data_IF_036562596554
#
_entry.id   IF_036562596554
#
_cell.length_a   1.000
_cell.length_b   1.000
_cell.length_c   1.000
_cell.angle_alpha   90.00
_cell.angle_beta   90.00
_cell.angle_gamma   90.00
#
_symmetry.space_group_name_H-M   'P 1'
#
loop_
_entity.id
_entity.type
_entity.pdbx_description
1 polymer ?
#
# COMPACT_ATOMS: atom_id res chain seq x y z
N UNK A 1 10.84 -61.08 -12.09
CA UNK A 1 10.70 -60.30 -10.28
C UNK A 1 9.66 -59.10 -11.23
N UNK A 2 8.42 -58.62 -11.16
CA UNK A 2 7.59 -57.30 -10.97
C UNK A 2 7.86 -57.18 -10.07
N UNK A 3 8.24 -55.78 -10.03
CA UNK A 3 8.56 -54.46 -8.95
C UNK A 3 7.30 -53.69 -9.01
N UNK A 4 6.42 -53.24 -8.08
CA UNK A 4 5.05 -52.92 -8.01
C UNK A 4 5.25 -50.98 -8.52
N UNK A 5 4.31 -50.77 -8.89
CA UNK A 5 4.13 -49.88 -9.88
C UNK A 5 4.44 -48.69 -8.37
N UNK A 6 4.41 -48.76 -7.14
CA UNK A 6 4.68 -47.88 -6.09
C UNK A 6 5.87 -47.64 -6.28
N UNK A 7 6.61 -48.49 -6.27
CA UNK A 7 8.01 -48.15 -6.26
C UNK A 7 9.28 -47.12 -7.36
N UNK A 8 7.92 -46.88 -8.78
CA UNK A 8 8.42 -46.47 -9.80
C UNK A 8 8.13 -44.77 -9.59
N UNK A 9 6.95 -45.00 -9.21
CA UNK A 9 6.35 -43.38 -9.19
C UNK A 9 7.24 -42.68 -7.84
N UNK A 10 8.01 -43.43 -6.52
CA UNK A 10 8.59 -42.88 -5.51
C UNK A 10 10.03 -42.37 -6.26
N UNK A 11 10.81 -43.64 -7.13
CA UNK A 11 12.15 -43.22 -8.25
C UNK A 11 12.01 -41.82 -8.95
N UNK A 12 10.73 -41.64 -9.91
CA UNK A 12 10.42 -40.74 -10.64
C UNK A 12 10.42 -39.66 -9.35
N UNK A 13 9.34 -39.03 -8.63
CA UNK A 13 9.55 -38.17 -7.43
C UNK A 13 10.79 -37.65 -6.67
N UNK A 14 11.41 -38.80 -6.66
CA UNK A 14 12.82 -38.85 -6.02
C UNK A 14 13.93 -38.22 -7.03
N UNK A 15 13.76 -38.57 -8.60
CA UNK A 15 14.26 -37.97 -9.35
C UNK A 15 15.09 -36.85 -9.60
N UNK A 16 13.52 -36.25 -9.78
CA UNK A 16 12.79 -34.61 -10.36
C UNK A 16 13.92 -33.88 -8.84
N UNK A 17 13.47 -34.41 -7.94
CA UNK A 17 13.87 -33.56 -6.27
C UNK A 17 15.57 -33.43 -6.48
N UNK A 18 16.56 -34.65 -7.30
CA UNK A 18 17.53 -34.18 -6.89
C UNK A 18 18.25 -33.74 -8.48
N UNK A 19 17.56 -34.21 -9.83
CA UNK A 19 18.10 -33.18 -10.66
C UNK A 19 17.91 -31.90 -11.03
N UNK A 20 17.18 -31.84 -10.01
CA UNK A 20 16.95 -29.66 -9.43
C UNK A 20 18.06 -29.02 -8.81
N UNK A 21 19.16 -29.98 -8.38
CA UNK A 21 20.49 -29.57 -7.97
C UNK A 21 21.74 -28.85 -8.21
N UNK A 22 21.61 -29.82 -9.27
CA UNK A 22 23.22 -29.80 -10.35
C UNK A 22 23.78 -29.27 -11.08
N UNK A 23 22.51 -27.78 -11.84
CA UNK A 23 22.57 -27.20 -12.35
C UNK A 23 23.31 -25.70 -12.25
N UNK A 24 24.25 -25.57 -11.60
CA UNK A 24 25.07 -24.06 -11.68
C UNK A 24 25.73 -23.83 -13.15
N UNK A 25 25.01 -23.61 -14.07
CA UNK A 25 25.47 -22.97 -15.47
C UNK A 25 25.22 -21.43 -16.01
N UNK A 26 26.33 -20.49 -16.10
CA UNK A 26 26.27 -19.25 -15.95
C UNK A 26 24.70 -18.70 -16.67
N UNK A 27 24.73 -17.91 -16.02
CA UNK A 27 22.96 -16.87 -15.81
C UNK A 27 22.78 -16.07 -17.34
N UNK A 28 22.40 -16.62 -18.35
CA UNK A 28 22.10 -16.15 -19.10
C UNK A 28 20.76 -15.27 -18.69
N UNK A 29 21.28 -13.97 -19.81
CA UNK A 29 19.91 -12.66 -19.18
C UNK A 29 18.29 -13.74 -19.87
N UNK A 30 17.51 -14.22 -19.12
CA UNK A 30 16.41 -14.72 -19.05
C UNK A 30 15.62 -13.42 -19.70
N UNK A 31 15.44 -13.10 -21.06
CA UNK A 31 14.23 -12.21 -21.53
C UNK A 31 13.49 -12.90 -22.16
N UNK A 32 12.28 -12.75 -21.19
CA UNK A 32 11.18 -12.91 -21.72
C UNK A 32 10.76 -14.75 -21.36
N UNK A 33 10.68 -15.06 -20.12
CA UNK A 33 9.78 -16.36 -20.04
C UNK A 33 8.63 -15.90 -19.52
N UNK A 34 8.02 -15.89 -21.04
CA UNK A 34 6.35 -15.90 -21.29
C UNK A 34 5.59 -16.41 -20.06
N UNK A 35 4.91 -15.94 -18.92
CA UNK A 35 4.30 -17.01 -18.22
C UNK A 35 3.44 -17.87 -18.72
N UNK A 36 4.08 -19.71 -18.78
CA UNK A 36 3.69 -20.46 -19.94
C UNK A 36 2.59 -21.17 -19.67
N UNK A 37 2.00 -21.18 -18.11
CA UNK A 37 0.84 -20.99 -18.16
C UNK A 37 -0.17 -20.03 -17.21
N UNK A 38 0.36 -19.43 -17.58
CA UNK A 38 -0.39 -17.92 -16.77
C UNK A 38 -0.75 -17.78 -15.17
N UNK A 39 0.06 -18.48 -15.14
CA UNK A 39 0.13 -18.88 -13.40
C UNK A 39 0.49 -17.76 -12.40
N UNK A 40 1.66 -16.58 -13.43
CA UNK A 40 2.27 -15.75 -12.42
C UNK A 40 1.07 -14.82 -12.45
N UNK A 41 0.97 -13.91 -11.43
CA UNK A 41 -0.17 -12.88 -11.63
C UNK A 41 -1.85 -13.84 -11.40
N UNK A 42 -1.88 -14.41 -11.45
CA UNK A 42 -3.47 -15.25 -11.74
C UNK A 42 -3.80 -15.43 -10.41
N UNK A 43 -5.93 -15.74 -10.40
CA UNK A 43 -6.28 -15.62 -9.07
C UNK A 43 -5.17 -17.17 -8.87
N UNK A 44 -4.81 -17.96 -9.40
CA UNK A 44 -4.55 -19.90 -9.22
C UNK A 44 -2.96 -19.00 -8.29
N UNK A 45 -2.28 -18.11 -9.19
CA UNK A 45 -0.99 -17.98 -8.67
C UNK A 45 -0.98 -17.00 -7.16
N UNK A 46 -2.31 -16.12 -7.04
CA UNK A 46 -2.84 -15.96 -5.88
C UNK A 46 -2.71 -17.00 -5.01
N UNK A 47 -3.83 -17.95 -5.53
CA UNK A 47 -4.22 -18.93 -4.04
C UNK A 47 -2.28 -19.99 -3.80
N UNK A 48 -2.20 -20.14 -4.79
CA UNK A 48 -0.44 -20.94 -4.30
C UNK A 48 0.77 -20.12 -4.27
N UNK A 49 0.53 -19.05 -3.74
CA UNK A 49 1.50 -18.06 -3.34
C UNK A 49 1.12 -17.85 -1.68
N UNK A 50 -0.53 -17.77 -1.03
CA UNK A 50 -1.29 -17.35 0.16
C UNK A 50 -0.47 -18.80 0.87
N UNK A 51 -0.70 -20.30 0.26
CA UNK A 51 -0.31 -21.58 0.79
C UNK A 51 0.87 -21.28 1.00
N UNK A 52 1.92 -20.94 -0.20
CA UNK A 52 3.50 -20.68 0.30
C UNK A 52 3.47 -19.90 1.42
N UNK A 53 2.87 -18.45 1.32
CA UNK A 53 2.79 -17.60 2.75
C UNK A 53 2.40 -18.38 4.07
N UNK A 54 2.00 -19.14 4.10
CA UNK A 54 1.29 -19.73 5.47
C UNK A 54 2.26 -20.90 5.59
N UNK A 55 2.77 -21.62 4.96
CA UNK A 55 3.75 -22.83 5.10
C UNK A 55 5.17 -21.70 5.73
N UNK A 56 5.44 -20.58 5.10
CA UNK A 56 6.86 -19.84 5.65
C UNK A 56 6.44 -19.55 7.00
N UNK A 57 5.82 -19.52 7.58
CA UNK A 57 5.13 -19.01 9.57
C UNK A 57 5.74 -20.18 10.15
N UNK A 58 5.46 -21.50 9.88
CA UNK A 58 6.64 -22.63 9.98
C UNK A 58 8.16 -22.92 10.13
N UNK A 59 8.39 -22.57 8.75
CA UNK A 59 10.19 -22.65 8.58
C UNK A 59 10.70 -21.62 9.45
N UNK A 60 9.82 -20.05 9.52
CA UNK A 60 10.89 -19.15 10.56
C UNK A 60 10.67 -19.33 11.94
N UNK A 61 9.70 -20.05 12.55
CA UNK A 61 9.40 -20.32 13.26
C UNK A 61 10.38 -22.07 14.26
N UNK A 62 10.60 -22.65 12.98
CA UNK A 62 11.58 -23.99 12.98
C UNK A 62 11.05 -25.12 13.47
N UNK A 63 9.35 -24.78 13.45
CA UNK A 63 8.41 -25.52 13.65
C UNK A 63 7.70 -25.64 14.87
N UNK A 64 8.17 -24.50 15.51
CA UNK A 64 7.56 -24.37 16.79
C UNK A 64 6.52 -23.61 16.28
N UNK A 65 4.92 -24.34 16.56
CA UNK A 65 3.58 -23.53 16.60
C UNK A 65 3.93 -22.58 18.15
N UNK A 66 3.38 -21.61 18.08
CA UNK A 66 3.51 -20.74 19.30
C UNK A 66 2.97 -20.98 20.48
N UNK A 67 4.27 -21.74 21.11
CA UNK A 67 3.39 -22.59 22.26
C UNK A 67 2.84 -20.81 23.13
N UNK A 68 1.78 -20.66 23.67
CA UNK A 68 1.22 -19.55 24.61
C UNK A 68 2.22 -19.39 25.52
N UNK A 69 3.19 -18.09 25.76
CA UNK A 69 4.38 -18.22 26.53
C UNK A 69 3.33 -18.83 28.03
N UNK A 70 4.29 -19.74 28.67
CA UNK A 70 4.26 -20.50 30.07
C UNK A 70 4.69 -19.19 31.18
N UNK A 71 4.44 -17.75 30.88
CA UNK A 71 4.51 -17.26 31.76
C UNK A 71 3.77 -18.06 33.57
N UNK A 72 4.78 -17.99 34.36
CA UNK A 72 4.02 -18.21 35.98
C UNK A 72 2.85 -18.09 36.57
N UNK A 73 1.95 -19.29 36.73
CA UNK A 73 0.41 -19.09 37.56
C UNK A 73 0.60 -18.19 38.71
N UNK A 74 1.09 -17.11 38.89
CA UNK A 74 0.50 -16.13 40.10
C UNK A 74 1.12 -14.64 39.50
N UNK A 75 0.13 -14.05 38.45
CA UNK A 75 -0.99 -12.92 38.79
C UNK A 75 -1.75 -13.37 37.75
N UNK A 76 -3.09 -12.73 38.81
CA UNK A 76 -4.15 -12.96 37.95
C UNK A 76 -4.76 -11.25 37.65
N UNK A 77 -3.99 -10.58 36.52
CA UNK A 77 -4.92 -8.99 35.97
C UNK A 77 -4.74 -9.38 34.82
N UNK A 78 -6.13 -8.37 34.26
CA UNK A 78 -6.77 -8.84 33.43
C UNK A 78 -6.20 -7.46 32.41
N UNK A 79 -5.14 -8.28 31.83
CA UNK A 79 -5.22 -6.89 30.40
C UNK A 79 -5.90 -7.79 29.23
N UNK A 80 -7.30 -7.76 28.96
CA UNK A 80 -7.60 -8.26 27.30
C UNK A 80 -6.55 -7.72 25.87
N UNK A 81 -5.58 -8.52 25.88
CA UNK A 81 -4.60 -8.55 24.49
C UNK A 81 -5.88 -9.46 23.82
N UNK A 82 -6.32 -8.91 22.78
CA UNK A 82 -6.92 -9.94 21.09
C UNK A 82 -5.54 -11.23 21.09
N UNK A 83 -6.36 -12.35 20.88
CA UNK A 83 -5.62 -13.53 20.53
C UNK A 83 -5.76 -13.46 19.32
N UNK A 84 -4.50 -13.54 18.91
CA UNK A 84 -3.81 -13.72 17.08
C UNK A 84 -4.69 -15.21 16.85
N UNK A 85 -5.42 -14.57 15.79
CA UNK A 85 -5.82 -15.81 15.01
C UNK A 85 -4.86 -16.82 14.38
N UNK A 86 -5.03 -17.77 13.86
CA UNK A 86 -4.56 -19.03 13.59
C UNK A 86 -4.13 -18.32 11.98
N UNK A 87 -3.29 -18.34 11.93
CA UNK A 87 -3.06 -18.36 10.26
C UNK A 87 -3.44 -19.79 9.69
N UNK A 88 -4.43 -19.56 8.88
CA UNK A 88 -5.23 -20.59 7.80
C UNK A 88 -6.59 -20.34 7.69
N UNK A 89 -7.00 -20.22 6.60
CA UNK A 89 -8.83 -20.42 6.50
C UNK A 89 -9.29 -21.91 6.70
N UNK A 90 -8.15 -23.13 6.74
CA UNK A 90 -8.67 -24.02 7.49
C UNK A 90 -8.67 -24.24 9.17
N UNK A 91 -8.01 -22.95 10.14
CA UNK A 91 -7.61 -23.40 11.18
C UNK A 91 -9.25 -22.61 12.03
N UNK A 92 -9.76 -21.99 11.13
CA UNK A 92 -11.15 -21.38 11.60
C UNK A 92 -12.71 -22.79 11.61
N UNK A 93 -12.67 -22.83 12.84
CA UNK A 93 -13.73 -23.89 13.46
C UNK A 93 -13.60 -25.48 12.41
N UNK A 94 -13.88 -26.47 14.00
CA UNK A 94 -14.71 -26.46 15.09
C UNK A 94 -13.72 -27.34 15.92
N UNK A 95 -14.23 -27.36 17.11
CA UNK A 95 -14.02 -28.76 17.77
C UNK A 95 -14.64 -30.13 17.69
N UNK A 96 -14.00 -30.86 17.33
CA UNK A 96 -14.62 -31.87 16.65
C UNK A 96 -15.91 -32.50 18.00
N UNK A 97 -17.17 -32.79 17.83
CA UNK A 97 -17.86 -33.22 18.89
C UNK A 97 -17.54 -34.48 19.64
N UNK A 98 -17.83 -34.77 20.78
CA UNK A 98 -17.09 -36.06 21.13
C UNK A 98 -17.87 -37.22 20.53
N UNK A 99 -16.98 -38.07 20.59
CA UNK A 99 -17.57 -39.59 19.48
C UNK A 99 -18.79 -39.76 19.92
N UNK A 100 -19.96 -39.32 19.26
CA UNK A 100 -20.66 -40.38 18.95
C UNK A 100 -21.10 -41.45 17.51
N UNK A 101 -21.23 -42.74 17.72
CA UNK A 101 -21.25 -43.42 16.59
C UNK A 101 -21.36 -43.43 15.15
N UNK A 102 -21.62 -42.33 14.19
CA UNK A 102 -21.44 -41.82 13.16
C UNK A 102 -21.14 -40.50 12.39
N UNK A 103 -19.88 -40.97 12.88
CA UNK A 103 -19.14 -39.67 12.02
C UNK A 103 -18.29 -40.05 10.60
N UNK A 104 -19.31 -39.00 9.67
CA UNK A 104 -18.97 -39.15 8.18
C UNK A 104 -17.57 -39.51 7.89
N UNK A 105 -17.41 -40.28 7.02
CA UNK A 105 -16.12 -40.35 6.35
C UNK A 105 -15.62 -39.37 5.89
N UNK A 106 -16.16 -38.14 5.44
CA UNK A 106 -16.04 -37.19 5.16
C UNK A 106 -14.75 -35.88 6.33
N UNK A 107 -15.37 -36.56 7.64
CA UNK A 107 -15.20 -35.71 8.80
C UNK A 107 -13.89 -36.59 9.35
N UNK A 108 -14.05 -37.78 9.25
CA UNK A 108 -12.96 -38.62 9.56
C UNK A 108 -11.61 -38.32 8.42
N UNK A 109 -11.97 -37.85 7.22
CA UNK A 109 -10.77 -37.25 6.29
C UNK A 109 -10.46 -35.96 6.61
N UNK A 110 -11.15 -35.09 7.24
CA UNK A 110 -11.01 -33.54 7.37
C UNK A 110 -10.45 -33.49 8.65
N UNK A 111 -10.41 -34.68 9.70
CA UNK A 111 -10.10 -34.93 10.74
C UNK A 111 -8.77 -35.33 11.06
N UNK A 112 -8.39 -36.16 9.62
CA UNK A 112 -6.82 -36.87 9.66
C UNK A 112 -6.04 -35.86 8.87
N UNK A 113 -6.78 -34.73 7.71
CA UNK A 113 -5.70 -33.69 7.32
C UNK A 113 -5.55 -32.70 8.20
N UNK A 114 -6.54 -32.58 8.75
CA UNK A 114 -5.96 -31.64 10.14
C UNK A 114 -5.10 -31.94 10.88
N UNK A 115 -4.68 -33.16 11.14
CA UNK A 115 -4.10 -34.28 11.95
C UNK A 115 -2.54 -33.84 11.27
N UNK A 116 -2.54 -34.16 10.35
CA UNK A 116 -1.14 -34.26 8.90
C UNK A 116 -0.54 -32.86 8.92
N UNK A 117 -1.54 -31.71 8.60
CA UNK A 117 -1.06 -30.47 8.66
C UNK A 117 -0.72 -29.76 10.04
N UNK A 118 -1.10 -30.23 11.37
CA UNK A 118 -0.08 -30.23 12.19
C UNK A 118 0.76 -31.14 12.81
N UNK A 119 0.95 -31.88 12.22
CA UNK A 119 1.83 -32.67 12.08
C UNK A 119 3.14 -32.42 11.50
N UNK A 120 2.85 -31.82 10.14
CA UNK A 120 3.75 -31.01 9.29
C UNK A 120 4.68 -30.19 9.58
N UNK A 121 4.40 -29.46 10.31
CA UNK A 121 5.01 -28.33 11.17
C UNK A 121 5.23 -28.41 12.61
N UNK A 122 5.54 -29.69 13.36
CA UNK A 122 5.66 -29.84 14.61
C UNK A 122 6.77 -30.18 14.47
N UNK A 123 7.67 -29.61 15.34
CA UNK A 123 9.03 -30.32 15.88
C UNK A 123 8.82 -31.61 16.42
N UNK A 124 9.80 -32.47 15.71
CA UNK A 124 9.50 -33.81 16.29
C UNK A 124 11.04 -34.09 17.33
N UNK A 125 12.41 -33.16 17.24
CA UNK A 125 13.25 -33.65 17.63
C UNK A 125 13.53 -33.01 18.99
N UNK A 126 14.17 -33.80 19.67
CA UNK A 126 14.38 -33.20 21.41
C UNK A 126 15.41 -32.43 21.41
N UNK A 127 16.40 -32.18 20.15
CA UNK A 127 17.40 -31.54 20.20
C UNK A 127 17.42 -29.84 19.52
N UNK A 128 17.76 -29.20 19.76
CA UNK A 128 18.60 -27.68 19.52
C UNK A 128 18.74 -28.15 17.72
N UNK A 129 17.71 -26.46 17.01
CA UNK A 129 18.01 -26.88 16.02
C UNK A 129 19.52 -26.68 15.97
N UNK A 130 20.43 -27.52 14.56
CA UNK A 130 22.20 -27.45 14.24
C UNK A 130 21.84 -26.06 13.50
N UNK A 131 23.31 -25.62 13.43
CA UNK A 131 23.45 -24.62 12.79
C UNK A 131 23.07 -24.61 10.90
N UNK A 132 23.63 -26.13 10.37
CA UNK A 132 23.38 -26.41 9.15
C UNK A 132 21.82 -26.72 8.94
N UNK A 133 21.18 -26.72 10.08
CA UNK A 133 19.40 -26.85 9.38
C UNK A 133 19.02 -25.81 9.78
N UNK A 134 19.43 -24.50 10.37
CA UNK A 134 18.83 -23.23 10.47
C UNK A 134 19.56 -22.81 9.15
N UNK A 135 20.64 -23.06 8.49
CA UNK A 135 21.17 -22.49 7.20
C UNK A 135 20.23 -22.96 6.37
N UNK A 136 19.29 -24.06 6.31
CA UNK A 136 18.91 -24.61 5.28
C UNK A 136 17.24 -24.13 5.49
N UNK A 137 16.82 -24.10 6.93
CA UNK A 137 15.74 -23.45 6.65
C UNK A 137 15.39 -21.99 6.15
N UNK A 138 16.62 -21.38 6.46
CA UNK A 138 16.48 -19.50 6.26
C UNK A 138 16.86 -20.01 4.41
N UNK A 139 17.23 -20.61 3.67
CA UNK A 139 17.39 -20.89 2.60
C UNK A 139 16.22 -21.28 1.31
N UNK A 140 15.70 -22.16 2.60
CA UNK A 140 14.13 -23.35 2.17
C UNK A 140 13.17 -22.05 2.10
N UNK A 141 12.66 -21.24 2.83
CA UNK A 141 11.98 -20.00 3.26
C UNK A 141 12.25 -18.87 2.48
N UNK A 142 13.87 -18.14 2.06
CA UNK A 142 14.22 -17.33 1.10
C UNK A 142 13.68 -17.92 -0.40
N UNK A 143 13.99 -18.78 -0.79
CA UNK A 143 13.57 -19.52 -2.16
C UNK A 143 11.96 -19.75 -2.00
N UNK A 144 11.07 -19.94 -1.11
CA UNK A 144 9.73 -20.17 -1.43
C UNK A 144 9.20 -18.83 -1.43
N UNK A 145 9.62 -17.66 -0.54
CA UNK A 145 9.11 -16.47 -0.05
C UNK A 145 8.87 -15.42 -1.87
N UNK A 146 10.64 -15.68 -2.24
CA UNK A 146 10.67 -15.34 -3.76
C UNK A 146 9.72 -15.96 -4.89
N UNK A 147 9.37 -17.56 -4.44
CA UNK A 147 8.67 -17.88 -5.51
C UNK A 147 7.17 -17.42 -5.36
N UNK A 148 6.72 -17.42 -3.95
CA UNK A 148 5.40 -16.60 -3.98
C UNK A 148 5.01 -15.54 -4.38
N UNK A 149 6.30 -14.72 -4.35
CA UNK A 149 6.01 -13.32 -4.89
C UNK A 149 6.09 -12.91 -6.54
N UNK A 150 6.91 -14.29 -6.54
CA UNK A 150 6.70 -14.31 -8.53
C UNK A 150 5.28 -14.36 -8.78
N UNK A 151 4.85 -15.97 -8.13
CA UNK A 151 3.36 -16.16 -8.44
C UNK A 151 2.70 -14.85 -8.33
N UNK A 152 2.58 -13.64 -6.88
CA UNK A 152 1.70 -12.98 -6.70
C UNK A 152 2.29 -11.76 -6.29
N UNK A 153 2.64 -10.82 -7.28
CA UNK A 153 3.60 -9.58 -6.99
C UNK A 153 2.77 -8.27 -6.53
N UNK A 154 1.39 -8.77 -6.64
CA UNK A 154 0.75 -7.64 -5.48
C UNK A 154 0.53 -8.05 -4.71
N UNK A 155 0.74 -9.02 -3.52
CA UNK A 155 0.46 -9.28 -2.40
C UNK A 155 1.47 -8.26 -1.62
N UNK A 156 0.96 -7.42 -0.63
CA UNK A 156 1.76 -5.95 0.11
C UNK A 156 2.62 -6.78 1.24
N UNK A 157 2.51 -7.84 1.45
CA UNK A 157 3.15 -8.64 2.58
C UNK A 157 4.43 -9.49 2.24
N UNK A 158 4.02 -10.08 0.86
CA UNK A 158 5.18 -10.86 0.45
C UNK A 158 6.26 -9.95 -0.25
N UNK A 159 5.90 -8.50 -0.66
CA UNK A 159 6.52 -7.66 -1.04
C UNK A 159 7.53 -6.84 -0.03
N UNK A 160 7.15 -6.81 1.12
CA UNK A 160 7.56 -5.86 2.38
C UNK A 160 8.60 -6.94 3.45
N UNK A 161 8.45 -8.28 3.29
CA UNK A 161 9.05 -9.38 3.64
C UNK A 161 10.04 -9.52 3.25
N UNK A 162 10.30 -9.51 1.76
CA UNK A 162 11.39 -9.58 0.45
C UNK A 162 12.05 -8.32 0.88
N UNK A 163 11.53 -7.49 0.74
CA UNK A 163 12.11 -5.65 0.52
C UNK A 163 13.57 -6.18 2.17
N UNK A 164 12.39 -6.53 3.03
CA UNK A 164 13.37 -6.46 4.79
C UNK A 164 14.33 -7.53 4.28
N UNK A 165 13.93 -8.61 4.25
CA UNK A 165 15.18 -9.48 3.62
C UNK A 165 16.63 -9.32 3.23
N UNK A 166 15.92 -8.81 1.65
CA UNK A 166 17.13 -7.76 1.02
C UNK A 166 18.07 -6.69 1.86
N UNK A 167 16.83 -5.72 2.27
CA UNK A 167 17.62 -4.51 3.02
C UNK A 167 18.68 -5.31 4.19
N UNK A 168 18.18 -6.03 5.29
CA UNK A 168 19.30 -6.87 5.67
C UNK A 168 20.38 -7.60 5.30
N UNK A 169 20.58 -7.52 4.54
CA UNK A 169 21.87 -7.94 3.33
C UNK A 169 22.78 -7.16 2.78
N UNK A 170 21.92 -5.54 2.99
CA UNK A 170 22.98 -4.61 2.60
C UNK A 170 24.61 -4.10 3.42
N UNK A 171 24.15 -4.15 4.62
CA UNK A 171 25.80 -4.35 5.36
C UNK A 171 26.73 -5.28 5.05
N UNK A 172 26.54 -6.69 4.18
CA UNK A 172 27.08 -7.74 3.97
C UNK A 172 27.76 -7.43 2.63
N UNK A 173 26.93 -7.08 1.81
CA UNK A 173 26.76 -7.00 0.75
C UNK A 173 26.30 -5.73 0.20
N UNK A 174 26.62 -4.57 -0.34
CA UNK A 174 26.34 -3.35 -0.91
C UNK A 174 25.70 -3.48 -2.37
N UNK A 175 26.25 -4.97 -3.11
CA UNK A 175 25.66 -4.63 -4.36
C UNK A 175 24.11 -5.35 -4.68
N UNK A 176 23.56 -5.75 -3.63
CA UNK A 176 22.16 -6.16 -3.32
C UNK A 176 21.24 -4.60 -3.35
N UNK A 177 21.79 -3.65 -3.24
CA UNK A 177 21.09 -2.48 -3.23
C UNK A 177 20.92 -2.45 -4.37
N UNK A 178 21.20 -3.07 -5.73
CA UNK A 178 20.44 -2.92 -7.12
C UNK A 178 19.37 -4.02 -7.30
N UNK A 179 19.44 -5.38 -6.35
CA UNK A 179 17.95 -5.82 -6.12
C UNK A 179 17.03 -5.47 -5.68
N UNK A 180 17.16 -4.71 -4.36
CA UNK A 180 16.24 -4.32 -3.77
C UNK A 180 15.28 -2.87 -4.33
N UNK A 181 15.95 -2.25 -5.01
CA UNK A 181 15.65 -1.32 -5.42
C UNK A 181 14.65 -1.52 -7.34
N UNK A 182 15.46 -2.72 -7.48
CA UNK A 182 14.74 -3.51 -8.83
C UNK A 182 13.10 -4.44 -8.07
N UNK A 183 13.56 -4.49 -6.84
CA UNK A 183 12.29 -5.03 -6.55
C UNK A 183 11.08 -3.67 -6.21
N UNK A 184 11.32 -2.60 -5.63
CA UNK A 184 10.70 -1.75 -5.15
C UNK A 184 10.04 -1.24 -6.65
N UNK A 185 10.81 -0.97 -7.98
CA UNK A 185 10.72 -0.44 -8.65
C UNK A 185 9.45 -1.60 -9.66
N UNK A 186 9.60 -3.25 -9.77
CA UNK A 186 8.83 -3.85 -10.09
C UNK A 186 7.16 -3.85 -9.27
N UNK A 187 7.59 -3.43 -7.81
CA UNK A 187 6.30 -3.36 -7.24
C UNK A 187 5.24 -1.97 -7.48
N UNK A 188 6.18 -0.99 -7.84
CA UNK A 188 5.63 0.12 -8.33
C UNK A 188 5.08 0.20 -9.55
N UNK A 189 5.54 0.02 -10.53
CA UNK A 189 5.21 -0.44 -11.77
C UNK A 189 4.09 -1.45 -12.28
N UNK A 190 4.03 -2.88 -11.29
CA UNK A 190 2.71 -3.62 -11.00
C UNK A 190 2.02 -3.03 -10.40
N UNK A 191 1.62 -2.20 -9.46
CA UNK A 191 0.62 -1.07 -8.25
C UNK A 191 0.20 -0.16 -9.21
N UNK A 192 0.89 0.03 -10.56
CA UNK A 192 0.43 1.65 -11.37
C UNK A 192 -0.17 1.03 -12.82
N UNK A 193 -0.23 -0.64 -12.78
CA UNK A 193 -0.42 -0.92 -14.31
C UNK A 193 -1.96 -1.13 -14.65
N UNK A 194 -2.48 -1.05 -15.09
CA UNK A 194 -4.04 -0.44 -15.66
C UNK A 194 -4.86 -1.92 -15.14
N UNK A 195 -4.41 -3.26 -15.21
CA UNK A 195 -4.68 -4.40 -14.84
C UNK A 195 -4.93 -4.87 -13.06
N UNK A 196 -4.12 -4.00 -12.39
CA UNK A 196 -3.42 -4.32 -10.89
C UNK A 196 -5.38 -3.94 -9.93
N UNK A 197 -4.81 -4.88 -9.11
CA UNK A 197 -6.18 -4.97 -7.86
C UNK A 197 -5.50 -3.74 -6.88
N UNK A 198 -6.70 -3.88 -6.04
CA UNK A 198 -6.50 -3.16 -4.63
C UNK A 198 -5.09 -3.68 -3.99
N UNK A 199 -4.73 -4.67 -3.35
CA UNK A 199 -3.38 -5.07 -2.88
C UNK A 199 -2.25 -4.70 -3.75
N UNK A 200 -2.36 -5.05 -5.12
CA UNK A 200 -1.23 -4.16 -5.82
C UNK A 200 -0.81 -3.15 -5.45
N UNK A 201 -1.94 -1.87 -6.24
CA UNK A 201 -1.99 -0.61 -5.71
C UNK A 201 -1.03 -0.19 -4.40
N UNK A 202 -1.42 -0.83 -3.50
CA UNK A 202 -0.95 -0.56 -2.24
C UNK A 202 0.32 -0.82 -1.83
N UNK A 203 0.60 -2.41 -2.16
CA UNK A 203 1.94 -3.07 -2.29
C UNK A 203 2.85 -1.96 -3.10
N UNK A 204 2.59 -0.91 -4.36
CA UNK A 204 3.22 -0.13 -5.26
C UNK A 204 3.55 1.05 -4.17
N UNK A 205 2.42 1.20 -3.22
CA UNK A 205 2.46 2.51 -2.59
C UNK A 205 3.68 2.30 -1.16
N UNK A 206 3.27 0.85 -0.90
CA UNK A 206 4.38 0.85 0.13
C UNK A 206 6.10 0.30 -0.29
N UNK A 207 6.11 0.19 -1.80
CA UNK A 207 7.21 0.57 -2.26
C UNK A 207 8.09 1.50 -2.62
N UNK A 208 7.24 2.48 -2.88
CA UNK A 208 7.91 3.95 -3.60
C UNK A 208 7.85 4.71 -1.61
N UNK A 209 7.40 4.16 -0.84
CA UNK A 209 7.50 4.49 0.16
C UNK A 209 8.91 4.19 0.95
N UNK A 210 9.30 3.21 0.87
CA UNK A 210 10.38 2.80 0.99
C UNK A 210 11.61 3.37 0.45
N UNK A 211 11.83 3.56 -1.09
CA UNK A 211 12.80 4.18 -1.85
C UNK A 211 12.68 5.61 -1.06
N UNK A 212 11.44 6.51 -0.91
CA UNK A 212 11.17 7.82 -0.41
C UNK A 212 11.85 8.03 0.99
N UNK A 213 11.72 7.00 1.70
CA UNK A 213 12.49 6.85 3.16
C UNK A 213 13.89 6.74 3.15
N UNK A 214 14.31 6.39 2.11
CA UNK A 214 15.95 5.95 1.57
C UNK A 214 16.42 7.66 1.67
N UNK A 215 16.03 8.48 0.59
CA UNK A 215 15.78 10.01 0.19
C UNK A 215 16.17 10.95 1.07
N UNK A 216 14.96 10.54 2.23
CA UNK A 216 14.61 11.63 3.50
C UNK A 216 15.79 11.03 4.38
N UNK A 217 16.58 9.83 4.55
CA UNK A 217 17.14 9.58 5.47
C UNK A 217 18.14 11.02 6.56
N UNK A 218 18.30 11.01 7.53
CA UNK A 218 19.12 12.06 8.33
C UNK A 218 20.41 11.63 7.70
N UNK A 219 21.62 13.06 7.27
CA UNK A 219 22.93 12.55 6.95
C UNK A 219 23.32 12.60 5.78
N UNK A 220 21.92 12.44 4.85
CA UNK A 220 22.42 12.35 3.59
C UNK A 220 22.90 13.40 2.75
N UNK A 221 24.03 13.34 1.96
CA UNK A 221 25.56 14.22 1.65
C UNK A 221 24.68 16.01 1.59
N UNK A 222 23.69 15.17 0.28
CA UNK A 222 22.99 16.42 -0.41
C UNK A 222 21.74 15.97 -0.48
N UNK A 223 20.66 16.65 -0.21
CA UNK A 223 18.96 16.47 -0.32
C UNK A 223 18.73 16.70 -2.24
N UNK A 224 18.68 15.31 -2.57
CA UNK A 224 18.00 15.49 -4.52
C UNK A 224 16.50 15.38 -4.24
N UNK A 225 16.05 16.42 -4.28
CA UNK A 225 14.88 17.54 -4.54
C UNK A 225 13.92 17.15 -5.59
N UNK A 226 14.36 16.79 -6.96
CA UNK A 226 13.99 16.35 -7.74
C UNK A 226 13.63 14.38 -7.73
N UNK A 227 14.37 13.95 -7.31
CA UNK A 227 14.13 12.13 -6.70
C UNK A 227 13.01 12.34 -5.79
N UNK A 228 13.21 13.07 -4.86
CA UNK A 228 12.05 12.77 -3.63
C UNK A 228 10.42 13.55 -4.24
N UNK A 229 10.78 14.65 -5.15
CA UNK A 229 9.50 14.53 -6.17
C UNK A 229 9.22 14.03 -7.10
N UNK A 230 10.04 12.97 -7.94
CA UNK A 230 9.45 11.75 -8.49
C UNK A 230 9.58 10.64 -7.88
N UNK A 231 9.93 10.29 -6.71
CA UNK A 231 9.41 8.89 -5.86
C UNK A 231 8.25 9.46 -5.10
N UNK A 232 7.59 10.32 -4.53
CA UNK A 232 6.40 11.06 -4.21
C UNK A 232 5.34 10.98 -5.11
N UNK A 233 5.64 11.32 -6.54
CA UNK A 233 4.30 11.12 -7.47
C UNK A 233 4.15 9.76 -7.72
N UNK A 234 5.28 9.02 -7.53
CA UNK A 234 5.15 7.24 -7.45
C UNK A 234 3.99 6.68 -6.60
N UNK A 235 4.37 7.05 -4.86
CA UNK A 235 3.50 6.99 -4.07
C UNK A 235 1.83 7.49 -4.49
N UNK A 236 1.64 8.98 -4.64
CA UNK A 236 0.61 9.54 -5.01
C UNK A 236 0.00 8.53 -5.77
N UNK A 237 0.37 8.03 -7.20
CA UNK A 237 -0.17 7.96 -8.30
C UNK A 237 -1.08 6.32 -8.04
N UNK A 238 0.08 5.42 -6.86
CA UNK A 238 -0.03 4.36 -6.58
C UNK A 238 -1.43 4.02 -5.62
N UNK A 239 -1.95 5.38 -4.66
CA UNK A 239 -2.57 5.72 -3.62
C UNK A 239 -4.03 6.01 -4.27
N UNK A 240 -3.76 7.03 -5.44
CA UNK A 240 -4.66 7.32 -6.79
C UNK A 240 -5.71 6.07 -7.29
N UNK A 241 -4.47 5.36 -7.32
CA UNK A 241 -4.93 3.82 -7.99
C UNK A 241 -5.75 2.80 -7.20
N UNK A 242 -5.72 3.02 -5.67
CA UNK A 242 -6.12 2.39 -4.92
C UNK A 242 -7.60 2.90 -4.90
N UNK A 243 -7.57 3.78 -4.69
CA UNK A 243 -8.59 4.76 -4.69
C UNK A 243 -9.83 4.97 -5.85
N UNK A 244 -9.48 4.92 -7.37
CA UNK A 244 -10.21 4.86 -8.00
C UNK A 244 -10.59 2.73 -8.52
N UNK A 245 -9.76 2.17 -8.15
CA UNK A 245 -10.20 0.56 -8.27
C UNK A 245 -11.36 0.71 -6.88
N UNK A 246 -11.03 0.91 -5.95
CA UNK A 246 -11.95 1.43 -4.98
C UNK A 246 -13.52 1.73 -4.85
N UNK A 247 -13.55 3.08 -5.43
CA UNK A 247 -14.40 3.53 -5.83
C UNK A 247 -15.37 2.72 -7.07
N UNK A 248 -15.02 2.28 -8.14
CA UNK A 248 -15.27 1.23 -9.03
C UNK A 248 -16.03 0.08 -8.55
N UNK A 249 -15.40 -0.56 -7.68
CA UNK A 249 -15.62 -1.59 -6.94
C UNK A 249 -16.86 -1.64 -6.03
N UNK A 250 -17.21 0.05 -5.27
CA UNK A 250 -18.47 0.27 -4.98
C UNK A 250 -19.55 0.57 -5.77
N UNK A 251 -19.26 1.26 -6.53
CA UNK A 251 -20.20 1.32 -7.81
C UNK A 251 -21.00 0.52 -8.41
N UNK A 252 -19.77 -0.59 -8.80
CA UNK A 252 -20.04 -1.57 -9.36
C UNK A 252 -20.68 -3.36 -8.60
N UNK A 253 -21.02 -2.69 -7.10
CA UNK A 253 -21.10 -3.67 -6.10
C UNK A 253 -20.44 -4.64 -5.61
N UNK A 254 -19.27 -4.47 -6.42
CA UNK A 254 -18.15 -6.17 -6.10
C UNK A 254 -17.79 -5.78 -4.70
N UNK A 255 -17.36 -4.84 -4.25
CA UNK A 255 -16.94 -4.40 -3.34
C UNK A 255 -17.49 -4.88 -1.63
N UNK A 256 -19.05 -5.27 -2.00
CA UNK A 256 -19.74 -6.23 -1.26
C UNK A 256 -19.66 -7.52 -0.76
N UNK A 257 -19.04 -7.77 -1.87
CA UNK A 257 -18.35 -9.72 -2.20
C UNK A 257 -17.31 -9.83 -1.79
N UNK A 258 -16.48 -8.65 -0.91
CA UNK A 258 -15.43 -9.28 -0.29
C UNK A 258 -15.83 -8.83 1.09
N UNK A 259 -15.25 -10.51 1.98
CA UNK A 259 -15.68 -10.18 3.30
C UNK A 259 -14.92 -9.34 4.17
N UNK A 260 -15.91 -9.29 4.80
CA UNK A 260 -15.48 -7.49 6.01
C UNK A 260 -14.28 -7.73 6.41
N UNK A 261 -13.65 -8.66 7.19
CA UNK A 261 -12.20 -8.63 7.46
C UNK A 261 -10.68 -8.35 6.40
N UNK A 262 -11.10 -8.31 5.22
CA UNK A 262 -10.34 -7.99 4.32
C UNK A 262 -10.62 -6.66 3.64
N UNK A 263 -11.90 -6.31 3.59
CA UNK A 263 -12.05 -4.79 3.60
C UNK A 263 -11.48 -3.71 4.82
N UNK A 264 -11.54 -4.50 5.86
CA UNK A 264 -10.78 -3.34 7.03
C UNK A 264 -9.44 -3.42 6.74
N UNK A 265 -8.50 -4.59 6.63
CA UNK A 265 -7.25 -4.77 6.45
C UNK A 265 -6.75 -3.70 4.93
N UNK A 266 -7.79 -3.99 4.18
CA UNK A 266 -7.19 -3.26 2.97
C UNK A 266 -7.34 -1.57 3.01
N UNK A 267 -8.79 -1.07 3.95
CA UNK A 267 -9.20 0.32 3.90
C UNK A 267 -8.23 0.70 5.50
N UNK A 268 -7.37 -0.24 6.48
CA UNK A 268 -6.74 0.14 7.58
C UNK A 268 -5.00 0.35 7.29
N UNK A 269 -4.32 -0.67 5.95
CA UNK A 269 -3.66 -0.34 5.25
C UNK A 269 -3.09 0.89 4.27
N UNK A 270 -4.23 1.77 3.74
CA UNK A 270 -4.61 2.47 3.11
C UNK A 270 -4.31 3.67 3.91
N UNK A 271 -5.16 3.71 4.94
CA UNK A 271 -5.28 4.74 5.96
C UNK A 271 -3.99 4.86 6.28
N UNK A 272 -3.25 3.84 6.99
CA UNK A 272 -1.77 4.12 7.07
C UNK A 272 -1.08 4.62 6.34
N UNK A 273 -0.59 4.17 5.13
CA UNK A 273 0.21 5.08 3.91
C UNK A 273 -0.49 6.29 3.69
N UNK A 274 -1.70 6.48 3.68
CA UNK A 274 -2.15 8.12 3.71
C UNK A 274 -1.82 8.78 4.64
N UNK A 275 -1.96 8.62 6.09
CA UNK A 275 -1.66 9.63 6.88
C UNK A 275 0.40 9.62 6.92
N UNK A 276 0.97 8.02 6.92
CA UNK A 276 2.56 9.03 6.31
C UNK A 276 2.66 9.80 4.99
N UNK A 277 1.99 9.61 3.91
CA UNK A 277 1.93 9.99 2.99
C UNK A 277 1.88 11.98 2.99
N UNK A 278 0.89 12.10 3.90
CA UNK A 278 0.42 13.15 4.44
C UNK A 278 2.06 14.03 4.97
N UNK A 279 2.27 13.29 6.47
CA UNK A 279 3.29 13.40 7.14
C UNK A 279 4.35 14.28 6.06
N UNK A 280 4.71 12.99 5.19
CA UNK A 280 6.01 13.51 4.18
C UNK A 280 5.46 14.52 2.90
N UNK A 281 4.72 14.92 2.87
CA UNK A 281 4.10 16.13 1.86
C UNK A 281 4.38 17.33 2.62
N UNK A 282 4.61 17.52 3.70
CA UNK A 282 4.79 18.62 4.42
C UNK A 282 6.43 18.88 4.76
N UNK A 283 7.24 17.90 4.14
CA UNK A 283 8.39 18.28 4.44
C UNK A 283 8.88 17.83 2.95
N UNK A 284 8.06 18.45 1.56
CA UNK A 284 8.42 18.41 0.65
C UNK A 284 8.72 19.95 0.14
N UNK A 285 9.66 20.35 -0.98
CA UNK A 285 10.04 21.52 -0.93
C UNK A 285 8.94 22.41 -1.59
N UNK A 286 8.39 23.01 -0.74
CA UNK A 286 7.24 24.14 -1.00
C UNK A 286 8.03 25.38 -1.80
N UNK A 287 7.14 25.88 -2.21
CA UNK A 287 7.05 27.19 -3.11
C UNK A 287 6.05 27.65 -3.07
N UNK A 288 5.80 29.26 -3.09
CA UNK A 288 4.90 30.31 -3.43
C UNK A 288 4.24 30.50 -4.83
N UNK A 289 3.41 30.28 -4.64
CA UNK A 289 2.38 30.13 -5.47
C UNK A 289 1.53 31.53 -5.30
N UNK A 290 1.57 32.33 -6.73
CA UNK A 290 0.91 33.58 -7.01
C UNK A 290 -0.42 33.39 -8.01
N UNK A 291 -1.84 33.41 -7.53
CA UNK A 291 -2.72 33.41 -8.45
C UNK A 291 -3.61 34.98 -8.57
N UNK A 292 -3.52 34.96 -10.13
CA UNK A 292 -3.90 36.21 -10.83
C UNK A 292 -5.73 35.82 -10.88
N UNK A 293 -6.53 36.76 -10.49
CA UNK A 293 -8.33 36.39 -10.82
C UNK A 293 -8.41 37.74 -11.72
N UNK A 294 -8.94 37.57 -12.47
CA UNK A 294 -9.34 38.60 -13.89
C UNK A 294 -10.88 38.12 -14.44
N UNK A 295 -11.56 39.22 -13.52
CA UNK A 295 -13.20 39.53 -13.55
C UNK A 295 -13.35 40.03 -15.02
N UNK A 296 -14.18 39.69 -15.30
CA UNK A 296 -15.02 39.28 -16.51
C UNK A 296 -16.21 39.04 -16.95
N UNK A 297 -16.80 40.08 -17.30
CA UNK A 297 -18.51 40.24 -17.95
C UNK A 297 -18.43 39.52 -19.17
N UNK A 298 -19.08 38.89 -19.34
CA UNK A 298 -19.34 38.23 -21.01
C UNK A 298 -18.00 38.08 -21.97
N UNK A 299 -17.04 37.59 -20.89
CA UNK A 299 -15.36 37.68 -21.47
C UNK A 299 -14.51 38.66 -21.66
N UNK A 300 -15.51 40.32 -21.81
CA UNK A 300 -14.47 41.25 -21.39
C UNK A 300 -14.11 41.74 -20.16
N UNK A 301 -13.01 42.42 -20.03
CA UNK A 301 -12.98 42.47 -18.82
C UNK A 301 -13.76 43.46 -17.76
N UNK A 302 -14.50 43.27 -16.65
CA UNK A 302 -15.79 44.26 -15.99
C UNK A 302 -15.02 45.55 -15.62
N UNK A 303 -16.05 46.29 -16.85
CA UNK A 303 -16.25 48.00 -15.93
C UNK A 303 -16.68 48.13 -15.11
N UNK A 304 -15.98 48.77 -13.74
CA UNK A 304 -16.51 49.23 -12.65
C UNK A 304 -16.96 50.52 -12.83
N UNK A 305 -17.96 51.21 -12.48
CA UNK A 305 -18.66 52.43 -12.28
C UNK A 305 -19.48 52.83 -13.30
N UNK A 306 -19.23 51.95 -14.05
CA UNK A 306 -20.22 52.37 -15.33
C UNK A 306 -21.42 51.88 -15.69
N UNK A 307 -22.74 52.60 -15.86
CA UNK A 307 -23.62 51.85 -16.16
C UNK A 307 -23.80 51.23 -17.72
N UNK A 308 -24.56 50.48 -18.24
CA UNK A 308 -24.79 49.11 -18.94
C UNK A 308 -24.31 48.09 -19.13
N UNK A 309 -24.27 47.11 -18.16
CA UNK A 309 -23.94 45.86 -18.31
C UNK A 309 -25.19 45.31 -18.46
N UNK A 310 -25.46 44.66 -19.53
CA UNK A 310 -26.95 43.94 -19.65
C UNK A 310 -27.03 42.07 -19.15
N UNK A 311 -28.17 42.08 -18.13
CA UNK A 311 -27.54 40.51 -17.70
C UNK A 311 -28.86 39.73 -18.81
N UNK A 312 -28.75 38.66 -18.70
CA UNK A 312 -29.21 37.20 -19.32
C UNK A 312 -31.34 38.34 -19.73
N UNK A 313 -31.47 38.83 -18.72
CA UNK A 313 -32.97 39.17 -19.37
C UNK A 313 -33.20 40.80 -19.88
N UNK A 314 -32.08 41.48 -19.80
CA UNK A 314 -31.89 42.76 -20.73
C UNK A 314 -31.85 44.19 -19.68
N UNK A 315 -32.03 43.59 -18.66
CA UNK A 315 -31.98 44.58 -17.40
C UNK A 315 -30.42 45.38 -17.60
N UNK A 316 -30.12 46.43 -17.16
CA UNK A 316 -28.68 46.87 -17.16
C UNK A 316 -28.61 47.20 -15.33
N UNK A 317 -27.05 46.97 -15.07
CA UNK A 317 -26.41 46.91 -14.38
C UNK A 317 -25.50 47.41 -14.34
N UNK A 318 -25.12 48.07 -13.11
CA UNK A 318 -23.26 48.30 -13.01
C UNK A 318 -22.84 48.17 -11.52
N UNK A 319 -21.86 47.56 -11.66
CA UNK A 319 -20.84 47.34 -10.57
C UNK A 319 -20.29 48.42 -10.05
N UNK A 320 -20.77 48.88 -8.94
CA UNK A 320 -20.03 50.35 -8.47
C UNK A 320 -18.62 49.68 -7.78
N UNK A 321 -18.74 48.93 -6.51
CA UNK A 321 -17.20 47.99 -6.34
C UNK A 321 -17.28 46.69 -5.92
N UNK A 322 -16.28 46.09 -6.55
CA UNK A 322 -16.23 44.57 -6.30
C UNK A 322 -14.87 44.34 -5.39
N UNK A 323 -15.08 44.31 -3.93
CA UNK A 323 -13.98 43.70 -3.10
C UNK A 323 -14.88 42.62 -1.74
N UNK A 324 -14.36 41.49 -2.02
CA UNK A 324 -14.18 40.09 -1.69
C UNK A 324 -13.21 39.82 -0.44
N UNK A 325 -13.60 38.50 0.17
CA UNK A 325 -12.90 37.91 0.74
C UNK A 325 -13.04 36.34 0.57
N UNK A 326 -11.38 35.82 0.41
CA UNK A 326 -11.21 34.28 -0.05
C UNK A 326 -10.82 33.80 0.95
N UNK A 327 -11.31 32.29 1.25
CA UNK A 327 -10.57 31.53 2.18
C UNK A 327 -11.06 30.37 1.98
N UNK A 328 -9.88 29.09 3.09
CA UNK A 328 -9.57 27.82 2.39
C UNK A 328 -9.42 27.47 1.22
N UNK A 329 -8.42 27.98 0.56
CA UNK A 329 -7.37 27.52 -0.45
C UNK A 329 -7.13 25.91 -1.01
N UNK A 330 -7.72 25.33 -1.57
CA UNK A 330 -7.28 23.85 -1.83
C UNK A 330 -6.76 23.94 -3.21
N UNK A 331 -6.14 22.97 -3.33
CA UNK A 331 -5.71 22.44 -4.69
C UNK A 331 -5.59 21.24 -5.17
N UNK A 332 -6.52 20.53 -6.48
CA UNK A 332 -6.40 19.24 -6.48
C UNK A 332 -5.36 18.73 -7.35
N UNK A 333 -4.57 17.41 -6.97
CA UNK A 333 -3.33 16.93 -7.38
C UNK A 333 -3.72 16.31 -8.48
N UNK A 334 -2.65 15.28 -9.05
CA UNK A 334 -2.48 14.88 -10.37
C UNK A 334 -3.67 13.72 -10.07
N UNK A 335 -3.42 12.96 -9.10
CA UNK A 335 -4.32 12.25 -8.43
C UNK A 335 -5.67 12.01 -8.03
N UNK A 336 -6.11 13.74 -7.67
CA UNK A 336 -7.54 14.10 -7.80
C UNK A 336 -8.14 14.43 -6.19
N UNK A 337 -7.17 13.99 -5.54
CA UNK A 337 -7.38 14.71 -3.84
C UNK A 337 -6.97 15.99 -4.00
N UNK A 338 -8.08 16.69 -3.12
CA UNK A 338 -7.50 17.78 -2.67
C UNK A 338 -6.94 18.06 -1.11
N UNK A 339 -6.24 19.04 -1.58
CA UNK A 339 -5.30 19.69 -0.16
C UNK A 339 -5.62 21.12 0.06
N UNK A 340 -5.16 21.16 1.05
CA UNK A 340 -5.69 22.57 1.74
C UNK A 340 -4.14 23.48 1.45
N UNK A 341 -4.07 24.30 1.15
CA UNK A 341 -3.28 25.53 1.29
C UNK A 341 -2.68 25.82 2.70
N UNK A 342 -2.90 25.15 4.02
CA UNK A 342 -3.06 25.88 5.39
C UNK A 342 -3.95 26.82 5.48
N UNK A 343 -3.81 27.31 6.37
CA UNK A 343 -4.85 28.68 7.39
C UNK A 343 -4.51 29.86 6.57
N UNK A 344 -5.70 30.01 5.52
CA UNK A 344 -4.93 31.46 4.68
C UNK A 344 -6.33 32.23 3.87
N UNK A 345 -6.16 33.16 4.28
CA UNK A 345 -7.03 34.14 4.10
C UNK A 345 -6.58 35.34 2.72
N UNK A 346 -7.30 35.79 2.04
CA UNK A 346 -7.22 37.10 1.05
C UNK A 346 -8.47 37.87 0.93
N UNK A 347 -7.83 39.62 1.07
CA UNK A 347 -8.88 40.42 0.11
C UNK A 347 -8.48 40.64 -0.86
N UNK A 348 -9.65 40.74 -1.67
CA UNK A 348 -9.80 40.99 -3.40
C UNK A 348 -10.23 42.25 -3.14
N UNK A 349 -9.84 43.32 -3.93
CA UNK A 349 -10.21 44.33 -3.91
C UNK A 349 -10.34 45.25 -5.45
N UNK A 350 -10.83 44.77 -6.53
CA UNK A 350 -10.89 45.46 -8.24
C UNK A 350 -10.87 46.52 -8.29
N UNK A 351 -11.21 47.65 -7.43
CA UNK A 351 -10.93 49.02 -8.05
C UNK A 351 -9.74 49.63 -7.36
N UNK A 352 -9.02 48.96 -6.63
CA UNK A 352 -7.44 49.28 -5.90
C UNK A 352 -6.43 48.19 -6.78
N UNK A 353 -7.08 47.33 -7.59
CA UNK A 353 -6.04 46.74 -8.51
C UNK A 353 -5.22 45.59 -7.77
N UNK A 354 -5.97 44.96 -6.36
CA UNK A 354 -5.72 44.28 -5.63
C UNK A 354 -6.92 42.50 -6.02
N UNK A 355 -5.92 42.51 -6.99
CA UNK A 355 -6.66 41.31 -8.04
C UNK A 355 -5.88 40.03 -8.18
N UNK A 356 -4.98 39.78 -7.49
CA UNK A 356 -3.79 38.58 -7.33
C UNK A 356 -4.04 38.08 -5.51
N UNK A 357 -3.58 37.09 -5.56
CA UNK A 357 -3.50 36.46 -4.18
C UNK A 357 -2.23 35.59 -4.18
N UNK A 358 -1.10 35.51 -2.60
CA UNK A 358 -0.57 34.34 -2.65
C UNK A 358 -0.60 33.46 -1.97
N UNK A 359 -0.26 32.07 -1.86
CA UNK A 359 -0.22 30.67 -1.07
C UNK A 359 1.27 30.73 -0.81
N UNK A 360 1.21 30.73 0.43
CA UNK A 360 3.05 30.71 0.75
C UNK A 360 3.83 29.61 0.72
N UNK A 361 3.00 28.32 0.93
CA UNK A 361 3.53 27.12 1.05
C UNK A 361 2.92 25.67 0.37
N UNK A 362 3.19 25.99 -1.04
CA UNK A 362 2.49 25.45 -1.79
C UNK A 362 3.67 23.82 -2.06
N UNK A 363 3.30 22.50 -1.42
CA UNK A 363 4.51 21.51 -2.18
C UNK A 363 4.36 21.56 -3.47
N UNK A 364 6.03 20.79 -4.02
CA UNK A 364 5.99 21.02 -4.91
C UNK A 364 4.90 20.02 -5.88
N UNK A 365 4.55 20.17 -6.82
CA UNK A 365 3.55 19.16 -7.58
C UNK A 365 3.05 19.68 -8.91
N UNK A 366 2.21 18.18 -9.38
CA UNK A 366 1.34 19.08 -10.64
C UNK A 366 -0.44 19.38 -9.83
N UNK A 367 -0.99 20.22 -10.00
CA UNK A 367 -1.79 20.59 -9.96
C UNK A 367 -2.95 20.79 -10.99
N UNK A 368 -3.88 20.38 -10.63
CA UNK A 368 -5.20 19.99 -12.16
C UNK A 368 -6.53 21.32 -11.94
N UNK A 369 -6.97 21.76 -10.29
CA UNK A 369 -7.73 22.72 -9.80
C UNK A 369 -7.79 23.19 -8.88
N UNK A 370 -8.09 24.55 -8.62
CA UNK A 370 -7.89 25.62 -7.50
C UNK A 370 -9.08 25.53 -6.92
N UNK A 371 -9.86 25.15 -5.59
CA UNK A 371 -10.39 25.37 -4.91
C UNK A 371 -10.25 26.95 -3.70
N UNK A 372 -11.47 27.62 -3.53
CA UNK A 372 -11.47 28.48 -2.85
C UNK A 372 -12.73 28.83 -2.44
N UNK A 373 -13.14 29.61 -0.86
CA UNK A 373 -14.83 30.29 -0.68
C UNK A 373 -15.08 31.22 -0.63
N UNK A 374 -15.72 31.92 -1.38
CA UNK A 374 -16.34 33.44 -1.59
C UNK A 374 -16.77 33.73 0.28
N UNK A 375 -15.63 35.06 0.85
CA UNK A 375 -16.24 35.13 2.35
C UNK A 375 -15.58 34.16 3.17
N UNK A 376 -15.82 34.09 4.62
CA UNK A 376 -15.31 33.31 5.65
C UNK A 376 -16.50 32.44 6.47
N UNK A 377 -16.11 31.51 7.05
CA UNK A 377 -16.86 30.53 7.89
C UNK A 377 -17.20 31.41 8.51
N UNK A 378 -18.13 30.79 9.14
CA UNK A 378 -19.27 31.23 10.31
C UNK A 378 -18.19 31.50 11.72
N UNK A 379 -17.37 30.51 11.96
CA UNK A 379 -16.51 30.23 13.32
C UNK A 379 -15.52 31.16 12.94
N UNK A 380 -14.90 31.62 12.08
CA UNK A 380 -13.91 32.72 11.79
C UNK A 380 -14.36 34.17 11.13
N UNK A 381 -15.66 34.37 10.96
CA UNK A 381 -16.27 35.57 10.74
C UNK A 381 -16.47 35.85 12.42
N UNK A 382 -16.90 35.28 13.18
CA UNK A 382 -17.06 35.62 14.57
C UNK A 382 -15.89 35.83 14.92
N UNK A 383 -14.48 35.14 15.02
CA UNK A 383 -13.48 34.82 16.01
C UNK A 383 -12.71 36.51 15.72
N UNK A 384 -12.04 36.60 16.96
CA UNK A 384 -11.34 37.96 16.77
C UNK A 384 -10.17 38.25 15.62
N UNK A 385 -10.11 39.27 14.72
CA UNK A 385 -9.53 39.59 13.63
C UNK A 385 -8.27 39.98 13.62
N UNK A 386 -7.98 40.56 15.22
CA UNK A 386 -6.30 41.00 15.32
C UNK A 386 -5.51 39.44 15.54
N UNK A 387 -5.97 38.17 15.33
CA UNK A 387 -5.56 37.00 15.54
C UNK A 387 -5.10 36.40 14.25
N UNK A 388 -5.37 36.96 13.29
CA UNK A 388 -4.71 36.72 11.84
C UNK A 388 -3.97 37.65 10.89
N UNK A 389 -2.67 37.02 10.49
CA UNK A 389 -2.10 38.43 9.87
C UNK A 389 -2.50 39.03 8.98
N UNK A 390 -2.23 40.58 8.90
CA UNK A 390 -2.20 41.19 7.60
C UNK A 390 -2.27 40.49 5.97
N UNK A 391 -3.04 40.22 5.45
CA UNK A 391 -2.39 39.32 4.24
C UNK A 391 -1.96 40.23 3.26
#
# INVERSE_FOLDING_TARGET
MRLPHTLLTLACAAGLFWAGQSMTGPRAAVTDMTNPLGLAGSAFGSLAARVIRDSLHSYWHGGQSAAQSSHDKTTKEQAKTPTPEPPGIFARRSKPAPPGENVSWLDKQIVRLAELEAGRTKRNSPFPTSDAHRRFLNASASWRLRIAYELDPGDPVLYEILHYQLAARLAEKPETRQELDALAERAITHGTAPMSGLNAALAGAGAALNLLNDLLRPGQPKRDDDAIIRRWGQLDRCLARYRAIRHDAVESGWWSGIPEVRQQELEQHAALLGRIAEKIRLQLPAARLTVQIQHRWHGAPLPLAKPGLLNAAGDKLSVTRLAYLLSKAMLRTESGEWISAGDWFAFLDVEKDRTHFTLPRVPRGRYTALRFDLGLDEQTDKSDPARWPAG
#
